data_IF_750453012221
#
_entry.id   IF_750453012221
#
_cell.length_a   1.000
_cell.length_b   1.000
_cell.length_c   1.000
_cell.angle_alpha   90.00
_cell.angle_beta   90.00
_cell.angle_gamma   90.00
#
_symmetry.space_group_name_H-M   'P 1'
#
loop_
_entity.id
_entity.type
_entity.pdbx_description
1 polymer ?
#
# COMPACT_ATOMS: atom_id res chain seq x y z
N UNK A 1 0.01 13.06 8.15
CA UNK A 1 1.00 12.23 8.91
C UNK A 1 0.36 13.05 10.37
N UNK A 2 0.54 12.21 11.07
CA UNK A 2 -0.18 12.31 12.35
C UNK A 2 0.77 13.05 13.22
N UNK A 3 0.41 13.72 14.44
CA UNK A 3 0.98 14.15 15.40
C UNK A 3 1.26 13.27 16.76
N UNK A 4 2.01 13.65 17.88
CA UNK A 4 1.83 12.51 19.05
C UNK A 4 0.34 12.80 19.47
N UNK A 5 -0.47 13.98 19.63
CA UNK A 5 -1.29 14.05 20.25
C UNK A 5 -2.44 13.97 19.22
N UNK A 6 -2.67 13.04 17.75
CA UNK A 6 -3.61 12.63 16.84
C UNK A 6 -4.23 11.26 17.27
N UNK A 7 -5.34 11.37 17.19
CA UNK A 7 -6.37 10.40 17.38
C UNK A 7 -6.01 8.83 17.53
N UNK A 8 -5.70 8.77 16.00
CA UNK A 8 -4.66 7.39 16.14
C UNK A 8 -3.94 7.29 17.47
N UNK A 9 -3.12 7.94 18.09
CA UNK A 9 -2.39 7.39 19.40
C UNK A 9 -3.18 7.23 20.56
N UNK A 10 -4.87 7.70 20.70
CA UNK A 10 -5.44 8.07 22.11
C UNK A 10 -5.45 6.51 22.31
N UNK A 11 -5.57 5.90 23.84
CA UNK A 11 -5.49 4.78 24.20
C UNK A 11 -4.54 3.69 23.85
N UNK A 12 -3.31 4.23 23.07
CA UNK A 12 -1.96 3.03 23.05
C UNK A 12 -1.16 3.07 24.25
N UNK A 13 -1.07 1.72 24.81
CA UNK A 13 -0.34 1.77 25.81
C UNK A 13 1.22 1.43 25.22
N UNK A 14 1.38 1.44 24.00
CA UNK A 14 2.94 1.30 23.64
C UNK A 14 3.02 2.07 22.24
N UNK A 15 4.39 3.06 22.45
CA UNK A 15 4.59 3.85 21.14
C UNK A 15 5.47 3.64 20.79
N UNK A 16 6.32 3.17 19.62
CA UNK A 16 7.46 2.57 19.28
C UNK A 16 8.03 4.36 17.70
N UNK A 17 9.61 4.53 18.18
CA UNK A 17 9.64 5.56 17.25
C UNK A 17 10.11 4.60 15.71
N UNK A 18 9.66 5.32 14.20
CA UNK A 18 10.09 5.19 13.33
C UNK A 18 10.36 6.09 12.49
N UNK A 19 11.69 5.98 12.66
CA UNK A 19 12.64 7.04 11.84
C UNK A 19 11.86 8.37 12.43
N UNK A 20 11.49 9.52 11.98
CA UNK A 20 11.18 11.12 12.58
C UNK A 20 9.49 10.61 13.55
N UNK A 21 8.92 9.99 13.45
CA UNK A 21 7.84 9.62 13.86
C UNK A 21 7.68 8.69 14.71
N UNK A 22 6.50 8.50 15.45
CA UNK A 22 6.11 7.54 16.35
C UNK A 22 4.95 7.12 16.05
N UNK A 23 4.51 5.61 16.37
CA UNK A 23 3.54 4.88 15.38
C UNK A 23 2.96 4.18 16.61
N UNK A 24 1.88 3.79 16.95
CA UNK A 24 1.17 2.96 18.01
C UNK A 24 1.75 1.73 17.79
N UNK A 25 1.97 0.84 18.49
CA UNK A 25 2.47 -0.69 18.28
C UNK A 25 1.70 -1.07 19.31
N UNK A 26 1.06 -0.57 20.04
CA UNK A 26 0.07 -2.06 21.36
C UNK A 26 -0.93 -0.52 22.11
N UNK A 27 -2.29 -1.54 22.05
CA UNK A 27 -3.22 -0.46 22.53
C UNK A 27 -3.47 -1.41 23.80
N UNK A 28 -3.49 -2.79 23.80
CA UNK A 28 -4.49 -3.11 25.10
C UNK A 28 -2.72 -4.35 25.50
N UNK A 29 -2.41 -5.78 24.85
CA UNK A 29 -1.15 -6.40 25.19
C UNK A 29 -0.82 -7.60 24.14
N UNK A 30 0.14 -7.72 23.93
CA UNK A 30 0.56 -8.68 22.70
C UNK A 30 -0.24 -9.84 22.29
N UNK A 31 -1.07 -10.61 23.39
CA UNK A 31 -1.25 -11.65 23.14
C UNK A 31 -2.87 -11.00 22.43
N UNK A 32 -3.61 -10.54 23.19
CA UNK A 32 -5.00 -9.91 22.34
C UNK A 32 -4.85 -9.76 20.39
N UNK A 33 -3.64 -8.87 20.55
CA UNK A 33 -3.38 -7.93 19.28
C UNK A 33 -2.86 -9.18 18.41
N UNK A 34 -2.04 -9.99 18.74
CA UNK A 34 -1.56 -11.03 17.80
C UNK A 34 -2.98 -12.14 17.75
N UNK A 35 -3.63 -12.33 18.36
CA UNK A 35 -4.89 -13.05 18.37
C UNK A 35 -5.72 -12.57 17.84
N UNK A 36 -5.54 -11.30 17.88
CA UNK A 36 -7.03 -10.60 17.00
C UNK A 36 -7.11 -10.74 15.47
N UNK A 37 -6.19 -11.36 14.60
CA UNK A 37 -6.12 -11.49 13.38
C UNK A 37 -6.32 -12.33 13.29
N UNK A 38 -6.40 -13.64 14.03
CA UNK A 38 -6.34 -15.32 13.98
C UNK A 38 -7.74 -15.35 14.67
N UNK A 39 -8.60 -14.48 15.57
CA UNK A 39 -9.60 -15.27 16.32
C UNK A 39 -10.69 -14.14 15.87
N UNK A 40 -10.26 -12.89 15.67
CA UNK A 40 -11.26 -11.70 15.16
C UNK A 40 -11.10 -10.54 13.93
N UNK A 41 -10.76 -9.75 13.98
CA UNK A 41 -10.28 -8.90 13.20
C UNK A 41 -9.42 -8.01 13.72
N UNK A 42 -7.58 -7.23 13.21
CA UNK A 42 -7.36 -6.30 13.47
C UNK A 42 -7.57 -5.14 12.49
N UNK A 43 -6.91 -4.08 13.14
CA UNK A 43 -7.41 -2.89 12.79
C UNK A 43 -5.98 -2.03 12.56
N UNK A 44 -4.88 -2.06 11.67
CA UNK A 44 -3.88 -0.88 11.62
C UNK A 44 -3.63 0.51 10.92
N UNK A 45 -3.33 1.25 11.41
CA UNK A 45 -2.86 2.74 10.79
C UNK A 45 -1.63 2.85 9.82
N UNK A 46 -0.39 1.41 10.23
CA UNK A 46 1.05 1.36 10.30
C UNK A 46 1.18 2.23 8.55
N UNK A 47 0.87 1.32 7.95
CA UNK A 47 1.02 1.87 6.12
C UNK A 47 0.93 3.19 5.86
N UNK A 48 -0.19 4.01 6.70
CA UNK A 48 -0.10 5.20 6.47
C UNK A 48 0.92 6.31 6.47
N UNK A 49 1.76 6.08 7.29
CA UNK A 49 3.09 6.07 7.95
C UNK A 49 4.35 6.22 7.28
N UNK A 50 4.63 4.82 6.75
CA UNK A 50 5.49 4.07 6.43
C UNK A 50 5.62 3.50 4.85
N UNK A 51 4.33 3.70 4.39
CA UNK A 51 4.46 3.21 2.71
C UNK A 51 4.49 4.37 1.67
N UNK A 52 5.96 4.94 1.49
CA UNK A 52 6.04 5.79 0.19
C UNK A 52 5.39 5.33 -0.55
N UNK A 53 4.04 6.68 -1.13
CA UNK A 53 3.68 5.77 -2.62
C UNK A 53 4.30 7.06 -4.00
N UNK A 54 4.29 6.28 -5.06
CA UNK A 54 4.98 7.02 -6.15
C UNK A 54 4.28 6.52 -7.31
N UNK A 55 4.03 7.24 -8.20
CA UNK A 55 3.49 7.20 -9.27
C UNK A 55 4.19 7.21 -10.77
N UNK A 56 4.58 6.39 -11.95
CA UNK A 56 4.92 6.21 -13.02
C UNK A 56 4.19 6.78 -13.95
N UNK A 57 3.90 7.60 -14.84
CA UNK A 57 3.68 7.95 -15.95
C UNK A 57 4.76 8.36 -17.42
N UNK A 58 4.16 7.87 -18.09
CA UNK A 58 4.78 8.15 -19.17
C UNK A 58 4.87 6.41 -20.60
N UNK A 59 5.32 6.90 -21.97
CA UNK A 59 5.25 5.62 -22.71
C UNK A 59 6.52 4.68 -22.36
N UNK A 60 7.36 4.94 -21.77
CA UNK A 60 8.89 3.87 -21.61
C UNK A 60 8.37 3.50 -19.94
N UNK A 61 7.23 3.41 -19.54
CA UNK A 61 6.93 3.24 -18.29
C UNK A 61 6.81 1.88 -18.00
N UNK A 62 6.50 0.52 -18.70
CA UNK A 62 6.54 -0.38 -18.72
C UNK A 62 7.92 -1.29 -19.41
N UNK A 63 8.84 -0.06 -20.06
CA UNK A 63 10.06 -0.75 -20.61
C UNK A 63 10.96 -0.50 -19.18
N UNK A 64 10.89 0.52 -18.32
CA UNK A 64 11.19 1.00 -17.25
C UNK A 64 10.94 0.07 -16.20
N UNK A 65 9.86 -0.80 -15.62
CA UNK A 65 9.58 -1.68 -14.97
C UNK A 65 10.25 -3.16 -15.16
N UNK A 66 10.02 -3.59 -16.76
CA UNK A 66 10.44 -4.65 -17.44
C UNK A 66 11.81 -4.97 -16.79
N UNK A 67 12.65 -3.76 -16.86
CA UNK A 67 14.21 -3.45 -17.13
C UNK A 67 14.69 -3.65 -15.35
N UNK A 68 13.60 -2.87 -14.71
CA UNK A 68 14.16 -2.76 -12.94
C UNK A 68 13.68 -3.97 -12.20
N UNK A 69 12.72 -4.43 -12.61
CA UNK A 69 11.87 -5.91 -11.77
C UNK A 69 11.81 -6.92 -12.04
N UNK A 70 12.13 -7.79 -11.46
CA UNK A 70 12.31 -9.83 -11.51
C UNK A 70 11.59 -10.15 -12.32
N UNK A 71 9.83 -9.45 -11.97
CA UNK A 71 8.61 -9.80 -12.25
C UNK A 71 9.06 -10.10 -13.78
N UNK A 72 7.74 -11.42 -14.20
CA UNK A 72 7.24 -11.37 -14.98
C UNK A 72 6.80 -10.31 -16.36
N UNK A 73 6.80 -9.83 -17.39
CA UNK A 73 6.26 -8.85 -17.81
C UNK A 73 5.03 -7.87 -17.49
N UNK A 74 5.66 -6.35 -17.39
CA UNK A 74 4.26 -5.57 -17.03
C UNK A 74 3.65 -5.19 -18.01
N UNK A 75 3.59 -5.26 -19.46
CA UNK A 75 2.74 -5.63 -20.27
C UNK A 75 1.45 -6.52 -20.62
N UNK A 76 1.56 -7.43 -19.68
CA UNK A 76 0.74 -8.68 -19.49
C UNK A 76 -0.30 -8.20 -18.47
N UNK A 77 0.37 -6.99 -17.31
CA UNK A 77 -0.55 -6.88 -16.36
C UNK A 77 -1.87 -5.80 -16.72
N UNK A 78 -3.16 -5.90 -17.01
CA UNK A 78 -4.30 -5.40 -16.86
C UNK A 78 -4.67 -4.06 -16.38
N UNK A 79 -4.92 -2.92 -17.09
CA UNK A 79 -5.56 -1.96 -16.19
C UNK A 79 -6.48 -1.83 -15.18
N UNK A 80 -6.04 -1.45 -13.99
CA UNK A 80 -6.48 -1.78 -12.81
C UNK A 80 -6.06 -2.90 -11.85
N UNK A 81 -4.90 -3.86 -12.26
CA UNK A 81 -4.48 -4.86 -11.65
C UNK A 81 -3.12 -4.34 -11.09
N UNK A 82 -2.90 -5.52 -10.11
CA UNK A 82 -1.87 -4.93 -9.11
C UNK A 82 -1.14 -6.32 -9.13
N UNK A 83 0.48 -6.38 -8.95
CA UNK A 83 1.37 -7.34 -8.84
C UNK A 83 2.30 -6.81 -7.34
N UNK A 84 3.08 -8.09 -6.92
CA UNK A 84 3.93 -7.63 -5.74
C UNK A 84 5.09 -7.55 -6.82
N UNK A 85 5.64 -6.42 -7.33
CA UNK A 85 6.53 -6.20 -7.70
C UNK A 85 7.97 -5.88 -6.80
N UNK A 86 9.51 -6.45 -7.64
CA UNK A 86 10.60 -6.74 -6.74
C UNK A 86 11.66 -6.48 -7.82
N UNK A 87 12.46 -5.45 -6.86
CA UNK A 87 13.60 -4.61 -7.60
C UNK A 87 14.77 -5.33 -6.98
N UNK A 88 15.46 -5.93 -8.03
CA UNK A 88 17.03 -6.39 -7.74
C UNK A 88 17.78 -5.42 -8.93
N UNK A 89 19.23 -5.33 -7.72
CA UNK A 89 20.46 -5.01 -8.29
C UNK A 89 20.98 -5.97 -9.60
N UNK A 90 21.88 -5.60 -9.95
CA UNK A 90 22.82 -6.62 -11.25
C UNK A 90 23.20 -7.92 -10.47
N UNK A 91 23.28 -8.06 -9.45
CA UNK A 91 23.75 -9.49 -8.80
C UNK A 91 22.91 -10.07 -8.54
N UNK A 92 21.81 -9.64 -8.52
CA UNK A 92 20.07 -10.37 -7.81
C UNK A 92 19.79 -9.90 -6.94
N UNK A 93 20.82 -8.81 -5.75
CA UNK A 93 20.07 -8.60 -4.46
C UNK A 93 19.12 -7.70 -4.78
N UNK A 94 18.14 -7.95 -3.89
CA UNK A 94 16.80 -6.88 -3.55
C UNK A 94 17.40 -5.72 -3.29
N UNK A 95 16.41 -4.78 -3.48
CA UNK A 95 16.81 -3.32 -3.17
C UNK A 95 15.28 -2.91 -2.73
N UNK A 96 14.46 -3.32 -3.61
CA UNK A 96 12.76 -2.50 -3.07
C UNK A 96 12.26 -3.83 -3.29
N UNK A 97 11.06 -3.82 -2.79
CA UNK A 97 9.97 -4.26 -3.02
C UNK A 97 8.57 -4.09 -2.75
N UNK A 98 7.22 -4.20 -2.97
CA UNK A 98 5.75 -4.01 -3.20
C UNK A 98 4.84 -3.89 -4.11
N UNK A 99 3.85 -3.35 -3.46
CA UNK A 99 2.02 -3.30 -4.58
C UNK A 99 2.80 -2.56 -5.80
N UNK A 100 2.63 -2.72 -6.77
CA UNK A 100 2.41 -2.43 -7.87
C UNK A 100 0.84 -2.35 -8.69
N UNK A 101 0.44 -0.64 -9.61
CA UNK A 101 -0.64 -1.15 -9.62
C UNK A 101 -0.64 -0.46 -11.10
N UNK A 102 -0.83 -0.97 -12.09
CA UNK A 102 -1.51 -0.09 -13.51
C UNK A 102 -2.66 0.70 -13.29
N UNK A 103 -2.46 1.91 -13.36
CA UNK A 103 -3.89 2.46 -13.24
C UNK A 103 -4.05 2.92 -14.77
N UNK A 104 -3.56 3.14 -15.30
CA UNK A 104 -4.07 3.29 -16.90
C UNK A 104 -2.86 2.41 -17.95
N UNK A 105 -2.85 2.80 -18.97
CA UNK A 105 -2.39 2.20 -20.60
C UNK A 105 -0.53 2.04 -20.22
N UNK A 106 -0.11 3.61 -19.84
CA UNK A 106 1.02 4.07 -19.56
C UNK A 106 1.20 4.57 -18.06
N UNK A 107 0.36 4.43 -17.00
CA UNK A 107 0.44 4.66 -15.82
C UNK A 107 0.62 3.93 -14.61
N UNK A 108 1.23 3.76 -13.65
CA UNK A 108 1.48 3.03 -12.58
C UNK A 108 1.23 3.68 -11.44
N UNK A 109 1.14 3.06 -10.27
CA UNK A 109 1.37 3.23 -8.63
C UNK A 109 1.91 2.19 -8.18
N UNK A 110 2.71 2.87 -7.62
CA UNK A 110 3.73 1.69 -6.29
C UNK A 110 3.43 2.44 -4.86
N UNK A 111 3.98 1.16 -4.24
CA UNK A 111 3.69 1.15 -2.88
C UNK A 111 4.97 1.14 -2.48
N UNK A 112 5.91 1.29 -1.30
CA UNK A 112 6.78 0.81 -0.93
C UNK A 112 8.23 0.82 -1.91
N UNK A 113 8.22 1.07 -3.16
CA UNK A 113 9.37 0.88 -3.91
C UNK A 113 10.36 2.07 -4.24
N UNK A 114 9.61 3.30 -3.46
CA UNK A 114 10.84 4.46 -3.63
C UNK A 114 11.09 4.46 -2.52
N UNK A 115 12.59 4.68 -2.31
CA UNK A 115 12.97 6.25 -3.73
C UNK A 115 13.71 4.98 -4.46
N UNK A 116 14.22 3.88 -4.40
CA UNK A 116 14.70 3.17 -5.70
C UNK A 116 14.04 3.42 -7.15
N UNK A 117 12.62 2.75 -6.95
CA UNK A 117 12.13 3.38 -8.63
C UNK A 117 12.27 4.81 -9.00
N UNK A 118 12.20 5.28 -8.30
CA UNK A 118 12.23 7.29 -8.08
C UNK A 118 13.78 7.57 -8.77
N UNK A 119 15.00 7.02 -8.18
CA UNK A 119 16.24 7.18 -8.97
C UNK A 119 16.14 6.41 -10.00
N UNK A 120 15.38 5.43 -10.62
CA UNK A 120 15.21 4.79 -11.67
C UNK A 120 14.89 6.33 -13.51
N UNK A 121 13.79 6.43 -12.48
CA UNK A 121 12.75 7.26 -13.20
C UNK A 121 14.03 8.48 -13.24
N UNK A 122 14.86 9.10 -12.21
CA UNK A 122 15.65 10.10 -12.65
C UNK A 122 16.64 9.85 -13.42
N UNK A 123 17.42 8.52 -13.38
CA UNK A 123 19.20 8.12 -14.02
C UNK A 123 18.96 7.16 -15.20
N UNK A 124 17.70 6.72 -15.45
CA UNK A 124 17.77 5.82 -16.88
C UNK A 124 17.66 6.62 -18.19
N UNK A 125 17.02 7.92 -17.77
CA UNK A 125 16.74 9.09 -19.24
C UNK A 125 15.48 8.18 -20.59
N UNK A 126 14.93 7.44 -19.24
CA UNK A 126 13.78 6.98 -20.26
C UNK A 126 12.61 8.24 -20.35
N UNK A 127 11.52 8.23 -20.92
CA UNK A 127 10.37 8.81 -21.71
C UNK A 127 9.27 8.69 -20.31
N UNK A 128 9.48 8.63 -19.23
CA UNK A 128 8.76 8.98 -18.18
C UNK A 128 9.17 9.86 -17.09
N UNK A 129 7.79 10.33 -16.37
CA UNK A 129 8.00 11.03 -15.26
C UNK A 129 7.62 10.62 -13.81
N UNK A 130 7.74 10.81 -12.63
CA UNK A 130 6.93 10.25 -11.71
C UNK A 130 6.69 11.00 -10.51
N UNK A 131 5.83 11.19 -9.48
CA UNK A 131 5.43 12.19 -8.78
C UNK A 131 5.03 11.59 -7.28
N UNK A 132 5.50 12.02 -6.38
CA UNK A 132 5.70 11.30 -4.92
C UNK A 132 3.91 12.15 -4.47
N UNK A 133 3.48 10.63 -3.96
CA UNK A 133 1.92 10.98 -3.56
C UNK A 133 2.25 11.52 -1.93
N UNK A 134 1.78 12.54 -1.00
CA UNK A 134 1.90 12.41 0.00
C UNK A 134 0.32 12.85 0.84
N UNK A 135 -0.82 12.64 0.16
CA UNK A 135 -2.30 13.08 0.67
C UNK A 135 -2.84 11.67 0.63
N UNK A 136 -2.53 10.32 0.37
CA UNK A 136 -3.34 9.27 1.27
C UNK A 136 -2.80 8.90 2.24
N UNK A 137 -4.11 8.36 2.91
CA UNK A 137 -3.71 6.97 3.97
C UNK A 137 -4.25 5.94 4.07
N UNK A 138 -3.57 4.78 4.61
CA UNK A 138 -4.14 3.55 4.56
C UNK A 138 -4.30 2.75 5.79
N UNK A 139 -5.42 2.00 6.05
CA UNK A 139 -5.76 1.24 6.75
C UNK A 139 -6.23 -0.02 6.79
N UNK A 140 -5.44 -0.74 7.20
CA UNK A 140 -5.17 -2.29 6.87
C UNK A 140 -6.62 -2.85 8.23
N UNK A 141 -7.32 -3.96 7.40
CA UNK A 141 -7.71 -4.79 8.16
C UNK A 141 -7.80 -6.20 8.05
N UNK A 142 -7.69 -6.92 9.09
CA UNK A 142 -7.21 -8.24 8.63
C UNK A 142 -7.83 -9.28 9.73
N UNK A 143 -8.07 -10.40 9.28
CA UNK A 143 -8.49 -11.33 10.05
C UNK A 143 -9.79 -12.13 9.51
N UNK A 144 -10.49 -13.25 10.05
CA UNK A 144 -11.62 -13.61 9.46
C UNK A 144 -12.67 -12.98 9.48
N UNK A 145 -13.19 -12.32 10.38
CA UNK A 145 -14.06 -11.25 10.68
C UNK A 145 -14.05 -9.71 9.63
N UNK A 146 -12.79 -9.53 9.61
CA UNK A 146 -12.43 -8.64 8.48
C UNK A 146 -13.25 -8.22 7.14
N UNK A 147 -14.25 -8.90 6.74
CA UNK A 147 -14.92 -8.95 5.67
C UNK A 147 -16.24 -8.29 6.33
N UNK A 148 -16.86 -9.27 7.24
CA UNK A 148 -17.68 -8.79 7.96
C UNK A 148 -18.04 -7.37 8.42
N UNK A 149 -16.75 -7.15 9.43
CA UNK A 149 -16.55 -5.75 10.34
C UNK A 149 -16.74 -4.65 8.94
N UNK A 150 -16.11 -4.30 7.65
CA UNK A 150 -16.10 -3.89 6.39
C UNK A 150 -17.57 -3.47 5.76
N UNK A 151 -18.55 -4.78 5.27
CA UNK A 151 -19.45 -5.02 5.24
C UNK A 151 -20.45 -3.66 5.80
N UNK A 152 -20.26 -4.64 7.46
CA UNK A 152 -21.37 -3.54 7.89
C UNK A 152 -21.10 -2.10 8.67
N UNK A 153 -19.35 -2.13 8.04
CA UNK A 153 -19.14 -0.27 8.23
C UNK A 153 -20.01 0.20 6.83
N UNK A 154 -19.52 -0.22 5.98
CA UNK A 154 -19.66 0.43 4.52
C UNK A 154 -21.28 0.04 3.87
N UNK A 155 -22.15 -1.01 4.96
CA UNK A 155 -23.51 -0.88 3.96
C UNK A 155 -23.72 -1.65 2.95
N UNK A 156 -22.31 -2.67 2.81
CA UNK A 156 -22.70 -2.70 1.10
C UNK A 156 -21.93 -4.33 1.06
N UNK A 157 -21.85 -5.10 0.15
CA UNK A 157 -22.11 -6.53 -0.03
C UNK A 157 -20.58 -6.79 -0.71
N UNK A 158 -19.55 -7.45 -0.15
CA UNK A 158 -18.60 -7.33 -0.82
C UNK A 158 -17.61 -9.01 -0.96
N UNK A 159 -18.83 -9.74 -1.20
CA UNK A 159 -18.37 -11.29 -1.28
C UNK A 159 -17.82 -11.36 -2.87
N UNK A 160 -18.29 -10.75 -3.96
CA UNK A 160 -17.99 -10.13 -5.18
C UNK A 160 -16.51 -10.36 -5.47
N UNK A 161 -15.50 -9.67 -4.56
CA UNK A 161 -14.52 -8.84 -4.45
C UNK A 161 -13.06 -10.04 -4.51
N UNK A 162 -12.79 -10.53 -5.99
CA UNK A 162 -11.85 -11.22 -5.83
C UNK A 162 -10.24 -10.67 -5.37
N UNK A 163 -9.46 -11.43 -4.56
CA UNK A 163 -7.95 -11.07 -4.57
C UNK A 163 -7.22 -9.85 -5.43
N UNK A 164 -7.07 -8.45 -4.25
CA UNK A 164 -6.01 -7.40 -4.72
C UNK A 164 -7.22 -7.13 -6.13
N UNK A 165 -8.30 -7.25 -5.86
CA UNK A 165 -9.21 -5.86 -6.86
C UNK A 165 -9.59 -5.00 -6.30
N UNK A 166 -10.11 -3.87 -6.72
CA UNK A 166 -10.54 -2.56 -5.99
C UNK A 166 -11.91 -2.52 -5.88
N UNK A 167 -12.35 -1.48 -4.88
CA UNK A 167 -13.61 -1.58 -4.69
C UNK A 167 -14.06 0.16 -4.44
N UNK A 168 -14.63 1.38 -4.84
CA UNK A 168 -14.82 1.78 -4.51
C UNK A 168 -15.96 2.17 -3.19
N UNK A 169 -15.57 2.18 -2.37
CA UNK A 169 -17.30 1.96 -1.20
C UNK A 169 -16.99 3.61 -0.14
N UNK A 170 -18.42 3.55 0.48
CA UNK A 170 -18.63 4.79 1.35
C UNK A 170 -18.63 4.64 2.77
N UNK A 171 -18.15 5.27 3.82
CA UNK A 171 -18.00 4.57 5.08
C UNK A 171 -18.14 5.90 6.34
N UNK A 172 -19.34 6.08 6.42
CA UNK A 172 -19.73 7.42 7.67
C UNK A 172 -19.24 8.65 6.71
N UNK A 173 -20.04 8.44 5.08
CA UNK A 173 -19.61 9.87 4.74
C UNK A 173 -18.89 9.79 3.91
N UNK A 174 -17.59 8.99 4.22
CA UNK A 174 -16.23 9.41 3.40
C UNK A 174 -16.28 8.83 2.00
N UNK A 175 -15.91 8.79 0.93
CA UNK A 175 -15.23 7.55 -0.13
C UNK A 175 -14.32 7.01 0.37
N UNK A 176 -14.14 5.78 0.35
CA UNK A 176 -12.68 4.84 0.53
C UNK A 176 -12.48 4.08 -1.21
N UNK A 177 -11.18 3.47 -0.77
CA UNK A 177 -11.09 2.73 -1.99
C UNK A 177 -10.59 1.17 -1.15
N UNK A 178 -11.55 0.21 -1.53
CA UNK A 178 -10.58 -1.19 -1.20
C UNK A 178 -9.42 -1.42 -2.06
N UNK A 179 -8.28 -1.77 -1.44
CA UNK A 179 -7.31 -1.99 -2.89
C UNK A 179 -6.65 -3.59 -2.49
#
# INVERSE_FOLDING_TARGET
>A
MFTLENSVNQGASLLMPFGPFMAPIMYTNPRHELLGCRESAWIGSFLSYSSPVYDIKGPDAIKLLNKVCVNRDFAKLKVGGSRHAILCNEKGQMLADGLLIRTGDDSFRTYWQAPVISYYVDTLGMDVTGEWITNEYFFQIDGPKSLEIMEAASKTDLHDIKFAAKRNIKIAGKKLTII
#
